data_IF_898162643896
#
_entry.id   IF_898162643896
#
_cell.length_a   1.000
_cell.length_b   1.000
_cell.length_c   1.000
_cell.angle_alpha   90.00
_cell.angle_beta   90.00
_cell.angle_gamma   90.00
#
_symmetry.space_group_name_H-M   'P 1'
#
loop_
_entity.id
_entity.type
_entity.pdbx_description
1 polymer ?
#
# COMPACT_ATOMS: atom_id res chain seq x y z
N UNK A 1 -8.77 6.97 -39.40
CA UNK A 1 -9.05 7.12 -37.98
C UNK A 1 -10.49 7.54 -37.60
N UNK A 2 -11.42 6.58 -36.80
CA UNK A 2 -12.64 6.66 -37.04
C UNK A 2 -13.19 7.36 -35.78
N UNK A 3 -14.30 7.63 -35.16
CA UNK A 3 -14.77 7.75 -34.17
C UNK A 3 -14.19 6.81 -33.02
N UNK A 4 -14.53 5.32 -33.04
CA UNK A 4 -14.23 4.61 -32.48
C UNK A 4 -12.96 4.38 -32.14
N UNK A 5 -12.23 4.47 -32.85
CA UNK A 5 -10.21 4.36 -32.95
C UNK A 5 -10.06 5.79 -31.90
N UNK A 6 -10.88 6.89 -32.00
CA UNK A 6 -10.45 7.97 -30.89
C UNK A 6 -10.63 7.61 -29.81
N UNK A 7 -12.19 6.81 -29.18
CA UNK A 7 -12.59 6.62 -28.07
C UNK A 7 -11.78 5.59 -27.67
N UNK A 8 -11.22 4.24 -28.04
CA UNK A 8 -10.33 3.83 -27.48
C UNK A 8 -8.81 4.43 -27.04
N UNK A 9 -8.27 4.83 -28.07
CA UNK A 9 -7.15 5.65 -28.04
C UNK A 9 -7.34 6.42 -26.22
N UNK A 10 -8.52 7.00 -25.66
CA UNK A 10 -8.86 7.91 -24.88
C UNK A 10 -8.84 6.86 -23.43
N UNK A 11 -9.62 5.89 -23.99
CA UNK A 11 -9.66 4.80 -23.01
C UNK A 11 -8.70 4.26 -21.79
N UNK A 12 -7.53 3.95 -22.99
CA UNK A 12 -6.65 3.65 -23.18
C UNK A 12 -5.43 4.80 -22.18
N UNK A 13 -5.80 5.92 -22.81
CA UNK A 13 -4.78 6.62 -21.86
C UNK A 13 -5.61 6.85 -20.69
N UNK A 14 -6.53 6.77 -20.55
CA UNK A 14 -7.55 7.27 -19.03
C UNK A 14 -6.88 5.85 -17.82
N UNK A 15 -7.04 4.29 -18.19
CA UNK A 15 -6.22 3.48 -17.67
C UNK A 15 -4.81 3.40 -17.50
N UNK A 16 -4.20 3.86 -18.33
CA UNK A 16 -2.43 4.03 -18.62
C UNK A 16 -2.32 5.02 -17.03
N UNK A 17 -3.18 6.22 -16.86
CA UNK A 17 -2.99 7.03 -16.10
C UNK A 17 -3.23 6.45 -14.61
N UNK A 18 -3.71 5.86 -14.42
CA UNK A 18 -4.60 5.40 -13.15
C UNK A 18 -3.73 4.84 -12.27
N UNK A 19 -3.47 3.15 -13.71
CA UNK A 19 -2.21 2.74 -13.59
C UNK A 19 -0.92 3.37 -12.80
N UNK A 20 -0.71 4.26 -13.27
CA UNK A 20 0.52 5.01 -13.30
C UNK A 20 0.61 5.92 -11.69
N UNK A 21 -0.61 6.19 -11.29
CA UNK A 21 -0.71 7.01 -10.24
C UNK A 21 -0.65 5.72 -9.11
N UNK A 22 -1.42 4.59 -9.64
CA UNK A 22 -1.41 3.70 -8.22
C UNK A 22 -0.39 2.30 -8.67
N UNK A 23 0.92 3.15 -8.74
CA UNK A 23 2.18 2.31 -8.96
C UNK A 23 2.28 1.98 -7.57
N UNK A 24 2.57 0.51 -6.93
CA UNK A 24 2.72 1.08 -5.78
C UNK A 24 4.25 1.14 -5.01
N UNK A 25 4.15 2.49 -4.71
CA UNK A 25 5.20 2.67 -3.60
C UNK A 25 5.96 1.56 -3.16
N UNK A 26 7.27 1.45 -3.74
CA UNK A 26 7.71 0.27 -3.45
C UNK A 26 8.26 0.46 -1.89
N UNK A 27 7.66 -0.13 -0.89
CA UNK A 27 7.51 -0.33 0.72
C UNK A 27 8.96 -1.03 0.59
N UNK A 28 10.10 -0.05 1.58
CA UNK A 28 10.99 -0.78 2.41
C UNK A 28 10.67 -1.52 3.08
N UNK A 29 11.03 -3.17 2.93
CA UNK A 29 10.01 -4.35 3.76
C UNK A 29 11.29 -4.51 4.90
N UNK A 30 12.68 -4.00 4.07
CA UNK A 30 13.77 -4.44 5.45
C UNK A 30 13.41 -3.39 6.50
N UNK A 31 13.31 -1.53 6.38
CA UNK A 31 13.13 -0.98 7.34
C UNK A 31 12.62 -1.35 8.52
N UNK A 32 13.35 -1.28 9.54
CA UNK A 32 12.80 -1.02 10.99
C UNK A 32 12.41 0.03 11.25
N UNK A 33 10.41 -0.51 11.49
CA UNK A 33 9.35 0.06 12.18
C UNK A 33 9.50 0.00 13.55
N UNK A 34 8.90 1.22 14.32
CA UNK A 34 8.60 1.02 15.29
C UNK A 34 7.37 1.67 15.68
N UNK A 35 6.37 1.08 16.59
CA UNK A 35 4.80 1.11 17.04
C UNK A 35 4.21 2.35 17.31
N UNK A 36 3.53 3.07 16.52
CA UNK A 36 3.09 4.40 17.45
C UNK A 36 2.84 4.36 18.49
N UNK A 37 2.34 2.81 18.68
CA UNK A 37 1.29 3.21 20.24
C UNK A 37 2.53 3.15 21.52
N UNK A 38 3.05 1.96 21.26
CA UNK A 38 3.87 1.36 22.30
C UNK A 38 5.55 1.58 22.27
N UNK A 39 6.26 2.09 20.99
CA UNK A 39 7.48 2.34 21.15
C UNK A 39 8.22 0.89 20.10
N UNK A 40 7.76 0.16 20.36
CA UNK A 40 8.33 -1.37 20.57
C UNK A 40 8.70 -1.80 19.06
N UNK A 41 9.94 -2.59 18.25
CA UNK A 41 10.24 -2.60 17.27
C UNK A 41 9.01 -3.63 16.55
N UNK A 42 8.32 -3.08 15.56
CA UNK A 42 7.22 -4.10 15.00
C UNK A 42 8.28 -5.35 13.50
N UNK A 43 8.04 -6.67 14.00
CA UNK A 43 8.56 -7.86 13.79
C UNK A 43 8.27 -7.40 12.35
N UNK A 44 9.22 -7.97 11.86
CA UNK A 44 9.69 -8.12 10.12
C UNK A 44 8.96 -9.10 9.77
N UNK A 45 8.63 -10.00 9.95
CA UNK A 45 7.41 -10.74 9.64
C UNK A 45 5.99 -9.94 9.50
N UNK A 46 5.64 -9.05 10.36
CA UNK A 46 4.61 -8.09 10.20
C UNK A 46 4.66 -6.97 9.40
N UNK A 47 5.88 -6.58 8.92
CA UNK A 47 5.72 -5.84 7.68
C UNK A 47 6.22 -6.42 6.63
N UNK A 48 6.19 -7.31 6.37
CA UNK A 48 6.37 -8.65 4.99
C UNK A 48 4.71 -8.98 4.76
N UNK A 49 4.05 -9.18 5.87
CA UNK A 49 2.65 -9.22 5.70
C UNK A 49 1.71 -8.29 5.39
N UNK A 50 1.98 -6.83 5.99
CA UNK A 50 1.71 -5.97 6.17
C UNK A 50 2.50 -4.38 5.91
N UNK A 51 2.65 -3.97 4.63
CA UNK A 51 3.85 -3.44 4.64
C UNK A 51 3.68 -1.99 5.09
N UNK A 52 2.26 -1.01 5.02
CA UNK A 52 1.82 -0.31 5.58
C UNK A 52 1.30 -0.90 7.06
N UNK A 53 1.91 -1.54 7.89
CA UNK A 53 1.24 -1.15 9.43
C UNK A 53 2.07 -0.15 10.06
N UNK A 54 1.52 0.32 10.92
CA UNK A 54 2.26 1.18 12.13
C UNK A 54 2.38 0.94 13.43
N UNK A 55 1.32 0.33 13.63
CA UNK A 55 1.51 -0.72 14.86
C UNK A 55 2.59 -1.42 15.16
N UNK A 56 2.90 -2.21 16.08
CA UNK A 56 2.67 -3.36 16.80
C UNK A 56 1.78 -4.68 17.08
N UNK A 57 2.11 -6.10 16.61
CA UNK A 57 1.29 -7.05 17.12
C UNK A 57 0.03 -6.90 18.12
N UNK A 58 0.70 -6.90 18.98
CA UNK A 58 0.18 -6.55 20.22
C UNK A 58 -0.91 -5.77 20.62
N UNK A 59 -0.38 -4.04 20.09
CA UNK A 59 -1.14 -2.92 20.07
C UNK A 59 -2.61 -3.36 19.03
N UNK A 60 -1.80 -3.78 18.00
CA UNK A 60 -3.30 -4.19 16.62
C UNK A 60 -3.97 -4.84 17.41
N UNK A 61 -3.97 -6.09 18.15
CA UNK A 61 -4.78 -7.17 18.15
C UNK A 61 -5.75 -6.37 19.58
N UNK A 62 -5.30 -5.70 20.45
CA UNK A 62 -5.58 -4.37 21.35
C UNK A 62 -6.91 -3.77 21.12
N UNK A 63 -6.55 -3.58 19.66
CA UNK A 63 -7.35 -2.27 19.01
C UNK A 63 -8.38 -3.18 18.01
N UNK A 64 -7.98 -4.18 17.79
CA UNK A 64 -9.22 -4.85 16.80
C UNK A 64 -10.08 -6.22 17.94
N UNK A 65 -9.69 -6.11 19.37
CA UNK A 65 -11.00 -6.93 20.05
C UNK A 65 -11.77 -5.68 20.81
N UNK A 66 -11.60 -4.64 20.04
CA UNK A 66 -12.31 -3.31 20.69
C UNK A 66 -13.51 -3.05 19.93
#
# INVERSE_FOLDING_TARGET
>A
MDLADITQQRDEQAYQRFFARHKPTTVDIRAERFCVDCGELIPKQRVMAVPHCCRCVHCQTKAEQR
#
